data_IF_909416032519
#
_entry.id   IF_909416032519
#
_cell.length_a   1.000
_cell.length_b   1.000
_cell.length_c   1.000
_cell.angle_alpha   90.00
_cell.angle_beta   90.00
_cell.angle_gamma   90.00
#
_symmetry.space_group_name_H-M   'P 1'
#
loop_
_entity.id
_entity.type
_entity.pdbx_description
1 polymer ?
#
# COMPACT_ATOMS: atom_id res chain seq x y z
N UNK A 1 35.65 7.05 43.71
CA UNK A 1 37.26 7.21 43.45
C UNK A 1 37.54 6.74 42.15
N UNK A 2 38.30 7.91 41.62
CA UNK A 2 38.98 7.72 40.22
C UNK A 2 38.26 7.49 38.95
N UNK A 3 38.27 8.85 38.21
CA UNK A 3 38.29 9.41 36.98
C UNK A 3 39.15 8.44 36.14
N UNK A 4 39.13 8.50 35.01
CA UNK A 4 40.02 7.86 34.23
C UNK A 4 39.05 8.48 32.39
N UNK A 5 39.47 9.63 31.96
CA UNK A 5 39.56 10.09 30.89
C UNK A 5 40.45 9.92 29.68
N UNK A 6 40.34 9.13 28.58
CA UNK A 6 41.40 9.18 27.76
C UNK A 6 40.66 9.79 26.44
N UNK A 7 41.14 10.58 25.75
CA UNK A 7 41.12 11.54 24.77
C UNK A 7 42.14 10.80 23.66
N UNK A 8 41.25 10.71 22.18
CA UNK A 8 42.73 10.24 21.63
C UNK A 8 41.95 11.42 20.17
N UNK A 9 43.49 11.76 19.77
CA UNK A 9 43.75 13.04 18.73
C UNK A 9 43.20 12.26 17.43
N UNK A 10 42.95 13.46 16.33
CA UNK A 10 42.48 13.00 14.87
C UNK A 10 43.94 13.48 14.49
N UNK A 11 45.01 12.31 13.50
CA UNK A 11 45.63 12.85 12.54
C UNK A 11 44.90 12.84 11.36
N UNK A 12 45.75 14.21 10.82
CA UNK A 12 45.52 14.52 9.36
C UNK A 12 46.51 14.39 8.77
N UNK A 13 46.25 13.48 7.63
CA UNK A 13 47.30 13.17 6.58
C UNK A 13 46.84 13.88 5.51
N UNK A 14 47.45 15.13 4.51
CA UNK A 14 47.11 15.81 3.91
C UNK A 14 48.39 15.19 2.72
N UNK A 15 47.69 14.29 1.45
CA UNK A 15 48.76 13.96 0.44
C UNK A 15 48.15 14.43 -0.99
N UNK A 16 49.23 15.56 -1.00
CA UNK A 16 48.99 16.03 -2.35
C UNK A 16 49.53 14.64 -3.93
N UNK A 17 49.03 14.44 -4.73
CA UNK A 17 49.05 13.63 -5.43
C UNK A 17 49.01 14.29 -7.52
N UNK A 18 50.34 14.55 -7.75
CA UNK A 18 49.68 15.61 -9.05
C UNK A 18 49.28 15.56 -10.20
N UNK A 19 48.87 15.91 -10.88
CA UNK A 19 47.38 16.00 -12.16
C UNK A 19 49.04 15.81 -13.23
N UNK A 20 48.66 14.63 -13.19
CA UNK A 20 49.01 14.37 -15.41
C UNK A 20 48.52 14.76 -16.55
N UNK A 21 48.30 15.39 -17.41
CA UNK A 21 47.24 16.16 -18.06
C UNK A 21 47.65 15.31 -19.40
N UNK A 22 47.14 14.26 -19.75
CA UNK A 22 47.08 13.50 -21.36
C UNK A 22 46.01 13.96 -22.21
N UNK A 23 46.61 15.03 -23.09
CA UNK A 23 45.71 15.19 -24.16
C UNK A 23 45.13 14.32 -25.19
N UNK A 24 44.07 13.20 -24.99
CA UNK A 24 43.49 12.47 -25.76
C UNK A 24 42.82 13.09 -26.66
N UNK A 25 42.61 12.71 -28.09
CA UNK A 25 41.77 13.24 -29.10
C UNK A 25 40.19 13.08 -28.95
N UNK A 26 39.65 13.99 -28.91
CA UNK A 26 37.94 13.49 -29.00
C UNK A 26 37.51 13.19 -30.57
N UNK A 27 36.84 11.93 -30.03
CA UNK A 27 35.96 11.13 -31.09
C UNK A 27 34.70 11.86 -30.92
N UNK A 28 33.81 11.77 -31.77
CA UNK A 28 32.78 12.74 -32.36
C UNK A 28 31.59 11.71 -31.26
N UNK A 29 30.96 12.14 -30.41
CA UNK A 29 30.05 11.24 -29.58
C UNK A 29 28.67 11.34 -30.41
N UNK A 30 28.52 10.03 -30.89
CA UNK A 30 26.62 9.97 -31.63
C UNK A 30 26.23 10.48 -30.87
N UNK A 31 24.96 10.80 -31.59
CA UNK A 31 23.81 11.87 -31.08
C UNK A 31 23.27 10.14 -30.37
N UNK A 32 23.24 10.24 -29.01
CA UNK A 32 22.16 9.83 -28.31
C UNK A 32 20.66 9.70 -28.64
N UNK A 33 20.17 9.05 -29.41
CA UNK A 33 18.90 8.81 -29.73
C UNK A 33 18.05 8.70 -28.29
N UNK A 34 17.48 10.19 -28.59
CA UNK A 34 16.88 9.87 -27.06
C UNK A 34 15.43 8.83 -27.43
N UNK A 35 15.34 7.97 -26.91
CA UNK A 35 14.29 6.97 -26.96
C UNK A 35 13.33 7.89 -26.47
N UNK A 36 12.28 8.06 -27.02
CA UNK A 36 11.25 8.61 -26.96
C UNK A 36 10.13 7.36 -25.57
N UNK A 37 10.08 7.91 -24.40
CA UNK A 37 9.08 7.17 -23.74
C UNK A 37 8.15 6.47 -24.39
N UNK A 38 7.90 5.30 -24.63
CA UNK A 38 6.76 4.68 -25.36
C UNK A 38 5.36 5.54 -24.74
N UNK A 39 5.00 5.95 -25.42
CA UNK A 39 3.28 6.77 -25.36
C UNK A 39 2.75 6.12 -24.39
N UNK A 40 2.28 6.43 -23.08
CA UNK A 40 1.45 5.98 -22.01
C UNK A 40 0.04 5.48 -22.38
N UNK A 41 0.05 4.34 -23.33
CA UNK A 41 -1.80 3.94 -24.02
C UNK A 41 -2.17 2.99 -22.81
N UNK A 42 -1.17 2.27 -21.94
CA UNK A 42 -1.30 1.18 -21.48
C UNK A 42 -1.57 1.12 -20.56
N UNK A 43 -1.74 2.06 -19.46
CA UNK A 43 -2.31 2.21 -17.97
C UNK A 43 -3.73 2.23 -17.70
N UNK A 44 -4.38 1.66 -17.53
CA UNK A 44 -6.24 2.06 -17.39
C UNK A 44 -6.45 3.18 -16.09
N UNK A 45 -5.30 3.41 -15.12
CA UNK A 45 -5.92 4.24 -14.23
C UNK A 45 -3.90 5.17 -14.04
N UNK A 46 -4.32 6.22 -14.02
CA UNK A 46 -3.05 7.26 -13.49
C UNK A 46 -3.60 8.19 -13.09
N UNK A 47 -2.52 9.08 -11.92
CA UNK A 47 -3.04 10.14 -11.14
C UNK A 47 -2.75 11.35 -12.28
N UNK A 48 -3.67 12.04 -11.88
CA UNK A 48 -3.80 13.68 -13.03
C UNK A 48 -3.36 14.80 -11.52
N UNK A 49 -2.68 15.69 -12.62
CA UNK A 49 -1.77 16.92 -12.01
C UNK A 49 -2.46 17.56 -11.02
N UNK A 50 -3.49 17.06 -11.09
CA UNK A 50 -4.33 17.95 -9.82
C UNK A 50 -4.91 16.91 -8.66
N UNK A 51 -4.29 15.54 -8.74
CA UNK A 51 -4.34 14.43 -7.39
C UNK A 51 -5.68 14.13 -7.76
N UNK A 52 -6.33 14.15 -8.95
CA UNK A 52 -7.41 13.51 -9.17
C UNK A 52 -7.06 12.26 -9.68
N UNK A 53 -7.89 10.94 -9.63
CA UNK A 53 -7.59 9.55 -10.25
C UNK A 53 -8.02 10.05 -11.48
N UNK A 54 -7.64 9.61 -12.37
CA UNK A 54 -8.22 9.64 -13.83
C UNK A 54 -8.21 7.64 -14.40
N UNK A 55 -9.31 7.43 -14.78
CA UNK A 55 -9.74 6.05 -15.54
C UNK A 55 -10.05 6.65 -17.06
N UNK A 56 -8.98 5.79 -18.11
CA UNK A 56 -9.16 5.99 -19.22
C UNK A 56 -9.18 7.22 -19.83
N UNK A 57 -8.41 8.58 -19.11
CA UNK A 57 -8.32 9.76 -19.30
C UNK A 57 -9.56 10.37 -18.67
N UNK A 58 -10.72 9.57 -17.83
CA UNK A 58 -11.51 10.58 -17.39
C UNK A 58 -11.55 10.48 -15.61
N UNK A 59 -11.71 11.39 -15.14
CA UNK A 59 -11.78 11.47 -13.72
C UNK A 59 -12.84 10.49 -12.97
N UNK A 60 -11.93 9.95 -12.29
CA UNK A 60 -12.95 8.62 -11.48
C UNK A 60 -13.04 8.42 -10.38
N UNK A 61 -13.80 7.96 -9.83
CA UNK A 61 -14.15 7.52 -8.52
C UNK A 61 -15.17 5.88 -8.25
N UNK A 62 -14.88 5.37 -7.29
CA UNK A 62 -15.07 3.86 -7.15
C UNK A 62 -14.70 3.33 -5.90
N UNK A 63 -15.48 1.97 -5.51
CA UNK A 63 -15.35 1.75 -3.87
C UNK A 63 -15.00 0.37 -4.14
N UNK A 64 -14.42 -0.27 -4.09
CA UNK A 64 -13.75 -1.57 -3.90
C UNK A 64 -13.27 -2.51 -3.10
N UNK A 65 -12.89 -3.13 -2.82
CA UNK A 65 -12.89 -4.40 -1.70
C UNK A 65 -11.49 -5.22 -1.52
N UNK A 66 -11.45 -5.51 -0.62
CA UNK A 66 -10.03 -6.16 0.02
C UNK A 66 -10.07 -7.45 -0.51
N UNK A 67 -9.70 -8.22 -0.84
CA UNK A 67 -9.99 -10.12 -1.28
C UNK A 67 -8.00 -10.62 -0.91
N UNK A 68 -8.09 -10.31 0.42
CA UNK A 68 -6.61 -10.33 0.90
C UNK A 68 -6.03 -11.68 0.63
N UNK A 69 -6.95 -12.97 0.55
CA UNK A 69 -6.24 -14.13 0.39
C UNK A 69 -6.73 -14.92 -1.24
N UNK A 70 -7.32 -14.07 -1.99
CA UNK A 70 -7.45 -14.75 -2.98
C UNK A 70 -6.33 -15.29 -3.89
N UNK A 71 -4.98 -14.44 -3.77
CA UNK A 71 -4.15 -15.13 -4.37
C UNK A 71 -3.10 -16.02 -3.92
N UNK A 72 -3.45 -16.13 -2.56
CA UNK A 72 -2.63 -16.61 -1.52
C UNK A 72 -3.02 -18.21 -1.49
N UNK A 73 -4.42 -18.56 -1.57
CA UNK A 73 -5.04 -19.58 -2.31
C UNK A 73 -4.60 -20.53 -3.33
N UNK A 74 -4.12 -19.58 -4.60
CA UNK A 74 -3.13 -20.48 -5.48
C UNK A 74 -2.13 -20.87 -5.22
N UNK A 75 -1.37 -20.05 -4.54
CA UNK A 75 0.10 -20.28 -3.65
C UNK A 75 0.19 -21.24 -3.33
N UNK A 76 -0.54 -21.44 -2.05
CA UNK A 76 -0.88 -22.72 -1.29
C UNK A 76 -1.12 -23.94 -1.65
N UNK A 77 -2.15 -23.69 -2.98
CA UNK A 77 -3.10 -24.56 -3.77
C UNK A 77 -2.84 -24.67 -5.29
N UNK A 78 -2.55 -25.30 -6.78
CA UNK A 78 -2.12 -24.82 -7.79
C UNK A 78 -4.06 -24.75 -7.62
N UNK A 79 -4.36 -25.76 -8.00
CA UNK A 79 -6.30 -25.75 -8.24
C UNK A 79 -6.95 -25.70 -7.93
N UNK A 80 -6.91 -25.03 -6.55
CA UNK A 80 -7.26 -23.91 -5.70
C UNK A 80 -8.61 -22.72 -6.10
N UNK A 81 -9.47 -23.24 -7.15
CA UNK A 81 -10.06 -21.92 -7.73
C UNK A 81 -10.90 -21.35 -6.77
N UNK A 82 -11.18 -21.66 -5.96
CA UNK A 82 -12.25 -20.65 -4.78
C UNK A 82 -12.25 -19.22 -4.59
N UNK A 83 -11.28 -18.92 -4.85
CA UNK A 83 -11.01 -17.09 -5.34
C UNK A 83 -11.52 -16.66 -6.68
N UNK A 84 -11.64 -17.80 -7.70
CA UNK A 84 -12.24 -17.02 -9.05
C UNK A 84 -14.01 -16.95 -8.65
N UNK A 85 -14.73 -18.32 -7.66
CA UNK A 85 -15.82 -18.32 -8.05
C UNK A 85 -16.44 -16.81 -6.69
N UNK A 86 -15.20 -16.37 -5.76
CA UNK A 86 -15.24 -15.03 -5.63
C UNK A 86 -15.06 -13.63 -6.04
N UNK A 87 -14.50 -13.76 -7.10
CA UNK A 87 -14.44 -12.80 -8.17
C UNK A 87 -15.96 -12.86 -9.19
N UNK A 88 -16.27 -13.40 -9.10
CA UNK A 88 -17.60 -13.82 -10.14
C UNK A 88 -18.47 -13.15 -9.15
N UNK A 89 -18.76 -13.31 -8.07
CA UNK A 89 -19.64 -12.89 -7.11
C UNK A 89 -19.38 -11.19 -7.19
N UNK A 90 -17.99 -10.94 -6.59
CA UNK A 90 -18.02 -9.16 -6.67
C UNK A 90 -18.39 -8.72 -8.06
N UNK A 91 -17.84 -9.05 -9.15
CA UNK A 91 -18.36 -9.03 -10.56
C UNK A 91 -20.05 -8.68 -10.77
N UNK A 92 -21.08 -9.95 -10.32
CA UNK A 92 -22.12 -9.79 -10.03
C UNK A 92 -22.80 -8.58 -9.11
N UNK A 93 -22.02 -7.97 -8.33
CA UNK A 93 -22.14 -6.64 -7.36
C UNK A 93 -21.94 -5.61 -8.09
N UNK A 94 -21.15 -5.71 -9.06
CA UNK A 94 -20.56 -4.39 -9.75
C UNK A 94 -19.13 -3.67 -9.29
N UNK A 95 -18.62 -4.60 -8.55
CA UNK A 95 -17.44 -4.00 -7.63
C UNK A 95 -16.13 -3.90 -8.70
N UNK A 96 -15.62 -2.93 -8.97
CA UNK A 96 -14.85 -2.65 -9.89
C UNK A 96 -13.22 -2.67 -9.55
N UNK A 97 -12.89 -3.07 -8.02
CA UNK A 97 -11.76 -3.83 -8.18
C UNK A 97 -11.31 -3.93 -7.02
N UNK A 98 -10.32 -4.72 -6.82
CA UNK A 98 -9.90 -5.67 -5.37
C UNK A 98 -8.66 -5.36 -4.91
N UNK A 99 -8.03 -4.87 -3.88
CA UNK A 99 -7.23 -4.91 -3.07
C UNK A 99 -6.62 -6.68 -2.74
N UNK A 100 -5.59 -6.69 -2.40
CA UNK A 100 -4.90 -8.04 -2.31
C UNK A 100 -3.38 -8.32 -1.90
N UNK A 101 -3.27 -9.38 -1.57
CA UNK A 101 -1.62 -10.10 -1.35
C UNK A 101 -1.32 -10.63 -2.37
N UNK A 102 -0.64 -9.87 -3.46
CA UNK A 102 0.48 -9.95 -4.84
C UNK A 102 1.96 -11.15 -4.29
N UNK A 103 1.62 -11.93 -2.70
CA UNK A 103 2.91 -12.47 -2.54
C UNK A 103 2.97 -13.67 -1.58
N UNK A 104 3.66 -14.28 -1.08
CA UNK A 104 4.05 -15.13 0.27
C UNK A 104 3.15 -14.31 1.35
N UNK A 105 2.59 -14.74 2.26
CA UNK A 105 2.42 -13.88 3.69
C UNK A 105 3.36 -14.14 4.86
N UNK A 106 4.06 -15.77 4.41
CA UNK A 106 4.92 -16.21 5.64
C UNK A 106 5.77 -16.26 4.63
N UNK A 107 8.10 -16.41 5.34
CA UNK A 107 8.85 -17.09 4.79
C UNK A 107 8.42 -18.20 3.55
N UNK A 108 7.89 -19.53 4.28
CA UNK A 108 7.77 -20.62 3.64
C UNK A 108 6.83 -20.71 2.39
N UNK A 109 5.83 -19.43 2.04
CA UNK A 109 4.97 -19.10 1.07
C UNK A 109 6.00 -18.90 0.10
N UNK A 110 7.21 -17.99 0.22
CA UNK A 110 7.79 -17.82 -0.94
C UNK A 110 8.47 -19.25 -1.73
N UNK A 111 8.53 -20.05 -1.04
CA UNK A 111 8.91 -21.53 -1.68
C UNK A 111 8.74 -21.69 -3.42
N UNK A 112 7.27 -21.43 -3.50
CA UNK A 112 6.89 -21.44 -4.83
C UNK A 112 7.35 -20.36 -5.91
N UNK A 113 7.87 -19.12 -5.58
CA UNK A 113 8.58 -18.20 -6.00
C UNK A 113 9.84 -18.40 -6.40
N UNK A 114 10.82 -19.03 -5.16
CA UNK A 114 12.03 -19.46 -5.16
C UNK A 114 12.37 -20.68 -5.67
N UNK A 115 11.83 -21.64 -5.83
CA UNK A 115 11.96 -23.23 -6.23
C UNK A 115 11.82 -23.60 -7.69
N UNK A 116 9.90 -22.34 -8.18
CA UNK A 116 9.50 -22.98 -9.49
C UNK A 116 8.61 -21.71 -9.62
N UNK A 117 9.39 -20.34 -10.27
CA UNK A 117 9.21 -18.85 -10.63
C UNK A 117 8.26 -19.62 -11.61
N UNK A 118 8.39 -20.55 -12.69
CA UNK A 118 7.25 -20.54 -14.05
C UNK A 118 5.81 -20.89 -13.35
N UNK A 119 5.65 -22.11 -12.77
CA UNK A 119 4.33 -22.06 -12.32
C UNK A 119 3.88 -20.88 -11.22
N UNK A 120 4.77 -20.49 -10.11
CA UNK A 120 4.15 -19.63 -9.73
C UNK A 120 3.58 -18.06 -10.53
N UNK A 121 4.55 -17.82 -11.57
CA UNK A 121 3.90 -17.19 -12.51
C UNK A 121 2.39 -17.62 -13.41
N UNK A 122 2.71 -18.71 -13.52
CA UNK A 122 1.52 -19.94 -13.86
C UNK A 122 0.27 -19.29 -13.51
N UNK A 123 0.34 -19.51 -11.63
CA UNK A 123 -0.76 -19.31 -11.03
C UNK A 123 -1.00 -17.60 -11.15
N UNK A 124 0.04 -16.89 -10.92
CA UNK A 124 -0.90 -15.44 -11.08
C UNK A 124 -0.88 -14.61 -12.38
N UNK A 125 -1.08 -15.93 -13.39
CA UNK A 125 -1.89 -15.16 -15.01
C UNK A 125 -2.96 -15.51 -14.96
N UNK A 126 -2.72 -16.93 -14.22
CA UNK A 126 -4.61 -17.36 -14.42
C UNK A 126 -5.19 -16.60 -13.45
N UNK A 127 -5.03 -15.84 -12.05
CA UNK A 127 -5.41 -15.22 -11.19
C UNK A 127 -5.92 -13.85 -12.23
N UNK A 128 -4.92 -13.23 -12.43
CA UNK A 128 -5.16 -11.98 -13.65
C UNK A 128 -6.35 -12.29 -14.80
N UNK A 129 -5.77 -13.27 -15.38
CA UNK A 129 -6.48 -13.47 -16.57
C UNK A 129 -8.36 -13.33 -16.02
N UNK A 130 -8.17 -14.23 -14.78
CA UNK A 130 -9.91 -14.00 -14.37
C UNK A 130 -10.91 -12.80 -13.90
N UNK A 131 -9.37 -12.04 -13.18
CA UNK A 131 -9.95 -10.68 -12.90
C UNK A 131 -10.17 -10.29 -14.04
N UNK A 132 -9.92 -10.03 -14.83
CA UNK A 132 -9.65 -9.60 -16.49
C UNK A 132 -10.71 -9.52 -17.33
N UNK A 133 -11.50 -10.92 -16.96
CA UNK A 133 -12.41 -11.56 -17.72
C UNK A 133 -13.61 -11.10 -17.50
N UNK A 134 -13.56 -10.36 -15.60
CA UNK A 134 -14.69 -9.68 -15.06
C UNK A 134 -14.87 -8.27 -14.87
N UNK A 135 -13.71 -7.71 -15.41
CA UNK A 135 -13.76 -6.52 -15.33
C UNK A 135 -13.60 -5.84 -14.28
N UNK A 136 -12.27 -6.88 -13.20
CA UNK A 136 -12.22 -6.37 -12.18
C UNK A 136 -10.60 -5.61 -12.15
N UNK A 137 -10.60 -4.66 -11.64
CA UNK A 137 -9.20 -4.08 -11.80
C UNK A 137 -8.89 -4.95 -10.35
N UNK A 138 -7.42 -4.74 -10.35
CA UNK A 138 -5.95 -4.80 -9.53
C UNK A 138 -5.36 -4.10 -8.50
N UNK A 139 -5.12 -3.99 -7.34
CA UNK A 139 -4.17 -3.59 -6.97
C UNK A 139 -3.55 -4.13 -6.22
N UNK A 140 -2.74 -4.82 -6.46
CA UNK A 140 -1.60 -5.77 -6.10
C UNK A 140 -1.18 -5.27 -4.93
N UNK A 141 -0.64 -5.59 -3.56
CA UNK A 141 0.45 -5.78 -2.69
C UNK A 141 1.44 -6.42 -2.55
N UNK A 142 2.45 -5.73 -2.75
CA UNK A 142 3.41 -6.88 -3.17
C UNK A 142 4.29 -7.41 -2.35
N UNK A 143 4.00 -6.60 -1.45
CA UNK A 143 4.95 -7.04 0.33
C UNK A 143 4.04 -6.84 1.62
N UNK A 144 3.12 -7.80 1.48
CA UNK A 144 2.22 -8.12 2.61
C UNK A 144 2.62 -6.97 4.23
N UNK A 145 3.49 -8.33 4.30
CA UNK A 145 3.99 -8.73 5.60
C UNK A 145 5.40 -7.96 5.87
N UNK A 146 5.85 -6.90 6.74
CA UNK A 146 6.74 -6.14 6.79
C UNK A 146 8.09 -7.40 6.95
N UNK A 147 7.79 -8.22 7.96
CA UNK A 147 8.39 -9.23 8.78
C UNK A 147 9.23 -10.72 7.78
N UNK A 148 8.58 -10.51 6.33
CA UNK A 148 8.48 -11.70 5.85
C UNK A 148 9.65 -11.60 4.98
N UNK A 149 10.02 -10.80 4.29
CA UNK A 149 11.12 -10.38 3.30
C UNK A 149 12.39 -10.38 3.70
N UNK A 150 12.76 -9.82 4.81
CA UNK A 150 13.63 -10.18 5.96
C UNK A 150 13.83 -11.47 6.56
N UNK A 151 12.95 -11.93 6.64
CA UNK A 151 12.78 -13.66 6.67
C UNK A 151 13.40 -14.51 6.19
N UNK A 152 12.91 -13.94 4.83
CA UNK A 152 13.29 -15.09 3.89
C UNK A 152 14.76 -14.54 3.67
N UNK A 153 15.10 -13.72 3.75
CA UNK A 153 16.63 -12.96 3.19
C UNK A 153 17.75 -13.44 4.26
N UNK A 154 17.10 -13.89 5.61
CA UNK A 154 17.92 -14.03 6.81
C UNK A 154 18.52 -12.82 7.04
N UNK A 155 17.93 -11.64 6.98
CA UNK A 155 18.42 -10.69 7.68
C UNK A 155 16.60 -10.35 8.79
N UNK A 156 17.52 -9.08 9.14
CA UNK A 156 16.57 -8.33 10.19
C UNK A 156 15.48 -7.31 10.12
N UNK A 157 14.55 -7.18 10.33
CA UNK A 157 13.20 -5.94 9.62
C UNK A 157 13.58 -4.70 9.38
N UNK A 158 14.80 -4.33 10.27
CA UNK A 158 15.55 -2.39 9.99
C UNK A 158 15.85 -2.73 9.06
N UNK A 159 16.76 -3.61 7.87
CA UNK A 159 17.21 -3.69 6.77
C UNK A 159 16.36 -3.22 5.02
N UNK A 160 14.76 -3.03 6.06
CA UNK A 160 14.00 -1.98 4.77
C UNK A 160 14.67 -0.63 5.06
N UNK A 161 15.39 -0.32 5.34
CA UNK A 161 15.84 1.17 5.62
C UNK A 161 17.01 1.29 5.12
N UNK A 162 18.33 0.25 4.41
CA UNK A 162 19.17 -0.27 4.05
C UNK A 162 19.04 -0.08 2.59
N UNK A 163 19.31 0.51 1.15
CA UNK A 163 19.26 0.69 -0.06
C UNK A 163 20.29 -0.42 -0.47
N UNK A 164 20.63 -0.92 0.51
CA UNK A 164 21.97 -1.79 0.04
C UNK A 164 21.93 -3.57 0.76
N UNK A 165 20.82 -3.42 1.43
CA UNK A 165 20.78 -4.98 1.98
C UNK A 165 19.98 -5.98 0.90
N UNK A 166 19.68 -7.60 1.33
CA UNK A 166 19.39 -8.11 0.29
C UNK A 166 17.87 -8.11 0.52
N UNK A 167 16.92 -7.69 1.47
CA UNK A 167 15.99 -7.56 1.65
C UNK A 167 15.83 -6.71 0.66
N UNK A 168 15.96 -5.28 0.21
CA UNK A 168 15.90 -4.24 -0.72
C UNK A 168 16.56 -5.03 -2.39
N UNK A 169 17.68 -5.66 -1.81
CA UNK A 169 17.85 -6.21 -3.89
C UNK A 169 16.40 -7.13 -4.07
N UNK A 170 15.87 -7.98 -3.00
CA UNK A 170 14.75 -8.88 -3.24
C UNK A 170 13.49 -8.10 -3.48
N UNK A 171 13.36 -7.01 -2.92
CA UNK A 171 12.04 -6.20 -3.50
C UNK A 171 12.48 -5.79 -4.72
N UNK A 172 13.24 -5.47 -5.49
CA UNK A 172 13.88 -4.85 -6.30
C UNK A 172 13.99 -6.17 -7.68
N UNK A 173 14.29 -7.18 -7.08
CA UNK A 173 14.35 -8.17 -8.00
C UNK A 173 12.24 -8.65 -8.56
N UNK A 174 11.89 -8.86 -7.12
CA UNK A 174 10.79 -9.17 -7.37
C UNK A 174 9.65 -8.27 -8.10
N UNK A 175 9.67 -6.77 -7.64
CA UNK A 175 9.17 -6.00 -8.29
C UNK A 175 9.83 -5.98 -10.05
N UNK A 176 10.92 -6.01 -10.09
CA UNK A 176 10.72 -6.17 -11.82
C UNK A 176 10.24 -7.72 -12.81
N UNK A 177 10.27 -8.49 -11.95
CA UNK A 177 10.04 -9.55 -12.24
C UNK A 177 8.13 -9.22 -12.51
N UNK A 178 7.44 -8.82 -11.52
CA UNK A 178 6.28 -8.82 -11.59
C UNK A 178 5.77 -7.66 -11.94
N UNK A 179 6.55 -6.48 -11.86
CA UNK A 179 6.00 -5.19 -13.00
C UNK A 179 6.03 -5.19 -14.19
N UNK A 180 7.25 -6.01 -14.63
CA UNK A 180 7.73 -6.28 -15.79
C UNK A 180 6.69 -6.71 -16.65
N UNK A 181 6.30 -8.15 -16.01
CA UNK A 181 5.38 -8.91 -16.52
C UNK A 181 3.83 -8.14 -16.80
N UNK A 182 3.34 -7.58 -16.15
CA UNK A 182 2.58 -6.76 -16.01
C UNK A 182 2.16 -5.78 -16.72
N UNK A 183 3.43 -4.77 -16.92
CA UNK A 183 3.47 -3.69 -17.81
C UNK A 183 2.46 -3.32 -18.72
N UNK A 184 1.89 -4.46 -19.32
CA UNK A 184 0.85 -3.96 -20.54
C UNK A 184 -0.48 -4.46 -19.93
N UNK A 185 -0.64 -4.84 -19.17
CA UNK A 185 -1.81 -5.82 -18.49
C UNK A 185 -2.48 -4.57 -17.37
N UNK A 186 -3.77 -4.16 -18.21
CA UNK A 186 -5.09 -2.84 -17.89
C UNK A 186 -5.70 -3.41 -17.11
N UNK A 187 -5.62 -4.29 -16.47
CA UNK A 187 -6.22 -5.14 -15.07
C UNK A 187 -5.33 -4.73 -14.08
N UNK A 188 -4.14 -4.39 -14.04
CA UNK A 188 -3.53 -3.89 -12.98
C UNK A 188 -4.15 -1.93 -12.75
N UNK A 189 -4.30 -1.97 -12.12
CA UNK A 189 -4.95 -0.79 -11.92
C UNK A 189 -3.64 0.76 -10.97
N UNK A 190 -2.76 0.08 -10.09
CA UNK A 190 -2.07 0.72 -9.03
C UNK A 190 -1.59 -0.32 -8.43
N UNK A 191 0.05 0.10 -8.30
CA UNK A 191 1.32 -0.71 -7.32
C UNK A 191 1.26 -0.43 -5.87
N UNK A 192 1.08 -1.86 -5.32
CA UNK A 192 1.59 -0.67 -3.62
C UNK A 192 2.90 -1.78 -3.07
N UNK A 193 3.13 -1.28 -2.18
CA UNK A 193 4.19 -2.04 -1.10
C UNK A 193 3.77 -3.04 -0.59
N UNK A 194 2.99 -3.05 0.68
CA UNK A 194 2.52 -3.26 1.46
C UNK A 194 1.71 -3.26 2.42
N UNK A 195 1.90 -3.72 3.50
CA UNK A 195 0.43 -3.63 4.76
C UNK A 195 0.88 -2.82 5.80
N UNK A 196 0.14 -1.46 6.17
CA UNK A 196 0.34 -0.68 7.45
C UNK A 196 2.26 -0.14 8.21
N UNK A 197 2.89 -0.64 7.19
CA UNK A 197 4.56 -0.81 7.62
C UNK A 197 4.65 0.15 8.78
N UNK A 198 3.68 1.70 8.46
CA UNK A 198 4.50 3.03 9.50
C UNK A 198 3.44 2.46 10.91
N UNK A 199 2.47 1.70 11.14
CA UNK A 199 2.11 1.40 12.47
C UNK A 199 2.96 0.72 13.29
N UNK A 200 4.31 0.41 12.80
CA UNK A 200 4.70 0.14 13.61
C UNK A 200 6.61 0.68 14.00
N UNK A 201 6.48 1.78 13.25
CA UNK A 201 7.49 2.98 13.53
C UNK A 201 7.77 3.87 14.87
N UNK A 202 8.72 3.77 15.53
CA UNK A 202 9.22 4.75 16.83
C UNK A 202 8.15 4.61 17.70
N UNK A 203 8.04 3.40 17.64
CA UNK A 203 6.85 2.53 19.56
C UNK A 203 8.24 2.80 20.27
N UNK A 204 7.58 3.26 21.10
CA UNK A 204 8.42 2.94 22.68
C UNK A 204 8.30 2.00 23.22
N UNK A 205 7.50 0.89 23.24
CA UNK A 205 7.31 -0.70 23.20
C UNK A 205 7.81 -1.29 22.05
N UNK A 206 8.32 -0.91 21.16
CA UNK A 206 9.01 -1.69 19.93
C UNK A 206 9.41 -3.20 20.50
N UNK A 207 9.49 -3.45 21.28
CA UNK A 207 9.75 -5.01 21.71
C UNK A 207 8.77 -5.90 21.84
N UNK A 208 7.29 -5.26 21.89
CA UNK A 208 5.90 -5.67 21.91
C UNK A 208 5.22 -6.10 20.77
N UNK A 209 6.13 -5.35 19.52
CA UNK A 209 5.63 -5.28 18.46
C UNK A 209 6.20 -5.77 17.08
N UNK A 210 7.42 -6.52 17.43
CA UNK A 210 8.13 -7.43 16.72
C UNK A 210 7.51 -8.22 16.23
N UNK A 211 8.06 -9.10 14.93
CA UNK A 211 7.47 -9.70 13.64
C UNK A 211 7.44 -11.23 15.11
N UNK A 212 6.07 -12.19 15.19
CA UNK A 212 6.31 -13.60 15.42
C UNK A 212 7.34 -14.34 15.41
N UNK A 213 7.82 -14.89 16.20
CA UNK A 213 8.58 -16.26 16.16
C UNK A 213 7.61 -17.65 15.69
N UNK A 214 7.17 -17.63 13.87
CA UNK A 214 7.00 -19.12 13.60
C UNK A 214 8.18 -19.52 12.95
N UNK A 215 8.79 -20.82 13.52
CA UNK A 215 9.36 -21.73 12.85
C UNK A 215 8.85 -22.54 11.69
N UNK A 216 7.93 -22.82 11.96
CA UNK A 216 7.26 -24.22 10.81
C UNK A 216 6.49 -23.25 9.67
N UNK A 217 6.74 -21.93 10.07
CA UNK A 217 6.64 -20.88 9.08
C UNK A 217 7.93 -20.53 8.06
N UNK A 218 8.54 -20.59 8.81
CA UNK A 218 9.82 -20.01 8.08
C UNK A 218 10.69 -18.77 8.88
N UNK A 219 10.29 -18.26 9.81
CA UNK A 219 10.54 -16.90 10.64
C UNK A 219 11.75 -17.02 11.06
N UNK A 220 12.57 -16.33 11.75
CA UNK A 220 13.69 -15.78 12.36
C UNK A 220 13.39 -16.74 13.68
N UNK A 221 14.96 -17.22 14.47
CA UNK A 221 14.67 -17.89 15.31
C UNK A 221 14.28 -17.05 16.22
N UNK A 222 15.12 -16.00 16.73
CA UNK A 222 14.58 -14.90 17.36
C UNK A 222 14.12 -14.01 17.13
N UNK A 223 13.87 -12.53 18.08
CA UNK A 223 13.99 -11.02 17.69
C UNK A 223 14.57 -10.32 18.72
N UNK A 224 15.19 -9.13 17.77
CA UNK A 224 16.28 -8.14 18.85
C UNK A 224 15.69 -6.88 18.15
N UNK A 225 16.33 -5.97 18.87
CA UNK A 225 16.35 -4.57 18.97
C UNK A 225 16.29 -3.86 17.01
N UNK A 226 17.00 -4.60 16.65
CA UNK A 226 16.82 -4.92 14.95
C UNK A 226 15.98 -5.21 13.80
N UNK A 227 14.80 -5.63 14.75
CA UNK A 227 13.36 -5.85 14.32
C UNK A 227 12.89 -4.52 14.63
N UNK A 228 13.11 -3.64 15.26
CA UNK A 228 12.89 -2.28 15.75
C UNK A 228 12.69 -1.46 14.32
N UNK A 229 11.10 -0.80 13.68
CA UNK A 229 11.36 -0.03 13.16
C UNK A 229 11.43 1.53 13.62
N UNK A 230 11.51 2.22 12.06
CA UNK A 230 11.89 3.72 12.53
C UNK A 230 10.78 4.41 11.50
N UNK A 231 10.10 5.40 11.45
CA UNK A 231 9.89 6.07 10.64
C UNK A 231 10.90 6.03 9.21
N UNK A 232 12.03 6.72 9.15
CA UNK A 232 12.91 6.74 7.95
C UNK A 232 13.49 4.96 7.27
N UNK A 233 13.08 4.44 8.07
CA UNK A 233 13.25 2.84 7.27
C UNK A 233 12.33 2.64 6.80
N UNK A 234 10.89 3.04 7.24
CA UNK A 234 9.87 2.99 6.37
C UNK A 234 9.60 3.65 5.04
N UNK A 235 9.75 4.84 4.80
CA UNK A 235 10.38 6.43 3.98
C UNK A 235 11.25 5.53 3.14
N UNK A 236 12.14 4.96 3.59
CA UNK A 236 13.08 4.26 3.15
C UNK A 236 12.57 2.78 2.27
N UNK A 237 12.31 2.43 2.42
CA UNK A 237 11.21 1.18 1.99
C UNK A 237 10.50 1.79 0.52
N UNK A 238 10.00 2.53 0.92
CA UNK A 238 8.67 3.03 0.33
C UNK A 238 9.30 3.67 -1.25
N UNK A 239 10.40 5.06 -0.73
CA UNK A 239 11.11 5.38 -1.59
C UNK A 239 11.67 4.13 -2.67
N UNK A 240 12.43 3.22 -2.05
CA UNK A 240 12.91 2.29 -3.15
C UNK A 240 11.95 1.36 -3.74
N UNK A 241 10.78 1.22 -3.32
CA UNK A 241 9.51 0.25 -4.25
C UNK A 241 9.33 1.64 -4.89
N UNK A 242 9.41 2.64 -5.03
CA UNK A 242 8.34 3.64 -6.00
C UNK A 242 9.73 3.91 -7.03
N UNK A 243 11.21 3.77 -6.25
CA UNK A 243 11.94 3.96 -8.02
C UNK A 243 12.14 2.74 -8.88
N UNK A 244 12.11 1.58 -7.64
CA UNK A 244 12.40 0.19 -8.69
C UNK A 244 10.26 -0.01 -9.61
N UNK A 245 9.69 0.64 -9.05
CA UNK A 245 8.34 0.26 -9.92
C UNK A 245 8.18 1.54 -11.20
N UNK A 246 8.72 2.55 -10.99
CA UNK A 246 8.99 3.86 -11.70
C UNK A 246 10.15 3.75 -12.57
N UNK A 247 11.05 2.89 -12.51
CA UNK A 247 12.14 2.54 -13.85
C UNK A 247 11.15 1.61 -14.51
N UNK A 248 10.06 1.00 -14.54
CA UNK A 248 9.43 0.07 -15.52
C UNK A 248 8.41 0.52 -15.95
N UNK A 249 7.71 1.03 -15.02
CA UNK A 249 6.55 1.93 -14.99
C UNK A 249 5.76 2.95 -14.68
N UNK A 250 6.13 3.81 -16.13
CA UNK A 250 5.62 5.83 -15.16
C UNK A 250 4.89 5.71 -15.25
N UNK A 251 3.31 5.72 -15.44
CA UNK A 251 2.66 5.84 -15.33
C UNK A 251 1.19 5.29 -13.87
N UNK A 252 1.07 3.84 -13.58
CA UNK A 252 0.58 3.85 -12.97
C UNK A 252 0.81 4.27 -11.33
N UNK A 253 -0.35 4.37 -10.52
CA UNK A 253 -0.29 4.84 -9.44
C UNK A 253 0.58 3.63 -8.49
N UNK A 254 1.39 4.41 -7.52
CA UNK A 254 2.03 3.47 -6.59
C UNK A 254 1.43 3.64 -5.25
N UNK A 255 1.02 3.38 -4.24
CA UNK A 255 0.99 3.83 -2.91
C UNK A 255 2.12 2.61 -2.08
N UNK A 256 1.95 2.94 -0.84
CA UNK A 256 2.50 2.42 0.10
C UNK A 256 1.60 1.36 1.01
N UNK A 257 0.55 1.46 1.30
CA UNK A 257 -0.47 0.54 1.97
C UNK A 257 -0.33 0.95 3.02
N UNK A 258 0.04 2.11 3.29
CA UNK A 258 0.13 2.35 5.01
C UNK A 258 -1.28 2.83 5.62
N UNK A 259 -1.76 2.72 6.57
CA UNK A 259 -2.95 2.86 7.49
C UNK A 259 -3.07 4.84 7.96
N UNK A 260 -3.91 5.20 8.42
CA UNK A 260 -3.60 6.36 9.01
C UNK A 260 -2.67 6.61 9.80
N UNK A 261 -1.80 7.33 9.90
CA UNK A 261 -0.57 7.96 10.79
C UNK A 261 -1.38 7.88 12.16
N UNK A 262 -0.75 7.10 13.38
CA UNK A 262 -1.08 6.81 14.89
C UNK A 262 -1.47 8.34 15.39
N UNK A 263 -2.17 7.96 16.27
CA UNK A 263 -2.62 9.67 16.80
C UNK A 263 -1.59 10.32 17.40
N UNK A 264 -0.20 9.92 17.88
CA UNK A 264 0.88 10.78 17.79
C UNK A 264 2.15 10.25 17.19
N UNK A 265 1.79 10.08 16.22
CA UNK A 265 2.91 9.87 15.17
C UNK A 265 3.89 10.64 14.91
N UNK A 266 3.98 11.62 15.13
CA UNK A 266 4.64 12.96 14.98
C UNK A 266 5.71 13.03 16.61
N UNK A 267 4.77 12.86 17.62
CA UNK A 267 5.42 12.94 19.27
C UNK A 267 6.17 11.75 19.81
N UNK A 268 5.51 10.57 18.95
CA UNK A 268 6.54 8.81 19.10
C UNK A 268 7.72 9.46 18.59
N UNK A 269 7.82 9.67 16.94
CA UNK A 269 8.83 9.55 16.80
C UNK A 269 10.08 11.03 16.98
N UNK A 270 9.48 12.34 17.61
CA UNK A 270 10.83 12.97 17.99
C UNK A 270 10.68 12.64 19.58
N UNK A 271 9.92 12.69 20.29
CA UNK A 271 9.89 12.99 21.58
C UNK A 271 9.42 11.50 22.36
N UNK A 272 9.70 10.32 21.72
CA UNK A 272 8.74 8.93 22.58
C UNK A 272 7.45 9.59 23.66
N UNK A 273 6.33 10.39 23.14
CA UNK A 273 5.47 10.27 23.65
C UNK A 273 4.07 10.44 23.49
N UNK A 274 3.57 9.88 23.93
CA UNK A 274 1.64 9.95 23.21
C UNK A 274 0.76 10.87 23.22
N UNK A 275 1.69 12.46 23.20
CA UNK A 275 0.74 13.51 22.93
C UNK A 275 0.18 13.76 21.84
N UNK A 276 -0.88 13.64 21.30
CA UNK A 276 -1.25 13.35 20.28
C UNK A 276 -0.82 14.74 18.84
N UNK A 277 -0.98 14.45 17.44
CA UNK A 277 -0.46 15.17 16.68
C UNK A 277 -1.67 16.28 16.25
N UNK A 278 -1.63 17.26 16.16
CA UNK A 278 -2.36 18.50 15.51
C UNK A 278 -2.55 17.72 14.02
N UNK A 279 -3.44 18.92 13.40
CA UNK A 279 -4.04 18.07 12.02
C UNK A 279 -2.77 18.37 10.99
N UNK A 280 -2.07 19.40 11.26
CA UNK A 280 -0.76 19.91 10.33
C UNK A 280 -0.07 18.66 10.57
N UNK A 281 0.39 18.40 11.66
CA UNK A 281 2.07 17.44 11.71
C UNK A 281 0.71 16.00 10.94
N UNK A 282 -0.16 15.73 10.93
CA UNK A 282 -1.06 14.81 10.70
C UNK A 282 -0.91 14.63 9.31
N UNK A 283 -1.50 15.80 8.73
CA UNK A 283 -0.66 16.09 7.10
C UNK A 283 0.47 15.98 6.52
N UNK A 284 1.34 16.84 7.44
CA UNK A 284 2.90 15.93 6.70
C UNK A 284 3.11 14.98 7.20
N UNK A 285 3.03 14.44 8.42
CA UNK A 285 3.35 12.85 8.45
C UNK A 285 3.08 11.77 7.05
N UNK A 286 1.91 12.25 6.28
CA UNK A 286 1.10 11.66 5.34
C UNK A 286 1.69 11.72 4.60
N UNK A 287 2.44 13.16 4.39
CA UNK A 287 3.40 12.95 2.81
C UNK A 287 4.76 12.55 3.32
N UNK A 288 5.31 12.41 4.39
CA UNK A 288 6.42 12.13 4.14
C UNK A 288 6.48 10.41 4.10
N UNK A 289 5.66 9.91 4.75
CA UNK A 289 5.85 8.43 4.68
C UNK A 289 4.99 7.98 3.48
N UNK A 290 4.80 8.89 2.35
CA UNK A 290 4.50 8.72 1.10
C UNK A 290 5.18 9.52 -0.03
N UNK A 291 6.76 9.20 0.48
CA UNK A 291 7.76 9.96 -0.37
C UNK A 291 7.75 9.71 -2.06
N UNK A 292 7.95 10.68 -3.00
CA UNK A 292 8.30 10.73 -4.22
C UNK A 292 9.19 9.10 -4.81
N UNK A 293 8.72 8.58 -6.23
CA UNK A 293 8.02 8.92 -6.53
C UNK A 293 6.82 8.21 -6.40
N UNK A 294 6.09 7.67 -5.15
CA UNK A 294 4.66 7.49 -4.86
C UNK A 294 3.71 8.61 -4.78
N UNK A 295 2.76 8.60 -5.63
CA UNK A 295 1.78 9.35 -6.23
C UNK A 295 0.21 9.46 -5.41
N UNK A 296 0.39 7.71 -4.81
CA UNK A 296 -1.20 7.64 -4.23
C UNK A 296 -0.55 7.26 -2.45
N UNK A 297 -1.61 8.03 -2.14
CA UNK A 297 -1.41 8.16 -0.57
C UNK A 297 -2.22 7.22 0.16
N UNK A 298 -2.12 6.05 0.81
CA UNK A 298 -2.93 5.74 1.46
C UNK A 298 -3.39 5.46 2.82
N UNK A 299 -4.47 5.53 3.30
CA UNK A 299 -5.21 5.43 4.45
C UNK A 299 -5.95 3.83 4.69
N UNK A 300 -5.71 3.44 5.83
CA UNK A 300 -6.85 2.65 6.64
C UNK A 300 -7.72 3.54 7.46
N UNK A 301 -9.10 3.08 7.28
CA UNK A 301 -10.05 3.71 8.19
C UNK A 301 -11.05 2.61 9.14
N UNK A 302 -11.20 3.25 10.33
CA UNK A 302 -11.50 2.31 11.29
C UNK A 302 -12.37 3.06 12.68
N UNK A 303 -13.42 2.41 13.09
CA UNK A 303 -14.09 3.14 14.61
C UNK A 303 -13.57 3.71 15.05
N UNK A 304 -12.30 3.10 15.68
CA UNK A 304 -11.40 3.20 16.60
C UNK A 304 -10.27 4.71 15.92
N UNK A 305 -10.31 4.93 14.97
CA UNK A 305 -9.81 6.49 14.16
C UNK A 305 -10.56 7.78 14.81
N UNK A 306 -11.86 7.30 15.10
CA UNK A 306 -12.48 9.03 15.12
C UNK A 306 -12.34 9.65 16.51
N UNK A 307 -11.39 9.14 17.85
CA UNK A 307 -11.17 9.35 18.61
C UNK A 307 -9.21 10.27 18.02
N UNK A 308 -9.38 11.34 17.56
CA UNK A 308 -7.91 11.89 16.81
C UNK A 308 -8.39 13.97 16.94
N UNK A 309 -6.70 14.27 17.18
CA UNK A 309 -6.63 15.84 17.30
C UNK A 309 -7.49 16.12 18.66
N UNK A 310 -7.02 15.35 19.95
CA UNK A 310 -7.94 15.67 21.29
C UNK A 310 -9.44 15.51 21.19
N UNK A 311 -9.93 15.37 20.04
CA UNK A 311 -11.36 15.29 20.58
C UNK A 311 -11.94 13.24 20.34
N UNK A 312 -12.63 13.12 21.49
CA UNK A 312 -13.23 11.84 21.42
C UNK A 312 -14.16 11.56 20.48
N UNK A 313 -14.78 12.16 19.36
CA UNK A 313 -15.45 11.54 18.16
C UNK A 313 -15.49 12.60 16.85
N UNK A 314 -14.58 12.49 16.40
CA UNK A 314 -14.05 13.11 15.11
C UNK A 314 -14.59 12.74 14.09
N UNK A 315 -15.77 13.15 13.25
CA UNK A 315 -16.14 12.90 11.72
C UNK A 315 -15.43 12.56 11.21
N UNK A 316 -16.09 10.89 10.13
CA UNK A 316 -15.03 10.57 9.39
C UNK A 316 -14.72 11.62 7.87
N UNK A 317 -15.83 12.32 7.82
CA UNK A 317 -15.50 13.38 7.23
C UNK A 317 -14.94 14.79 7.15
N UNK A 318 -14.41 14.77 8.48
CA UNK A 318 -13.29 15.59 9.08
C UNK A 318 -11.82 15.06 8.81
N UNK A 319 -11.81 13.75 8.98
CA UNK A 319 -9.91 13.04 8.54
C UNK A 319 -10.54 13.04 7.27
N UNK A 320 -11.38 12.73 6.45
CA UNK A 320 -11.16 12.69 4.94
C UNK A 320 -10.86 13.71 4.02
N UNK A 321 -11.21 14.76 4.94
CA UNK A 321 -11.14 16.21 4.54
C UNK A 321 -9.22 16.66 4.76
N UNK A 322 -8.68 16.46 5.93
CA UNK A 322 -7.25 16.59 6.30
C UNK A 322 -6.75 15.42 4.95
N UNK A 323 -7.01 14.14 4.74
CA UNK A 323 -6.46 13.65 4.19
C UNK A 323 -6.27 14.37 2.72
N UNK A 324 -7.89 14.60 2.06
CA UNK A 324 -7.89 15.13 0.81
C UNK A 324 -6.80 16.03 0.73
N UNK A 325 -6.85 17.19 2.11
CA UNK A 325 -6.00 18.75 1.71
C UNK A 325 -4.43 17.85 1.58
N UNK A 326 -3.75 16.98 2.47
CA UNK A 326 -2.68 16.59 2.37
C UNK A 326 -2.27 15.98 1.06
N UNK A 327 -3.47 15.52 0.23
CA UNK A 327 -2.78 15.02 -0.97
C UNK A 327 -3.35 15.95 -1.74
N UNK A 328 -3.48 16.63 -1.80
CA UNK A 328 -3.94 17.88 -2.40
C UNK A 328 -2.13 18.95 -2.83
N UNK A 329 -2.05 18.97 -1.31
CA UNK A 329 -0.70 19.85 -0.97
C UNK A 329 0.30 18.95 -1.42
N UNK A 330 0.42 17.50 -1.96
CA UNK A 330 1.62 16.64 -1.89
C UNK A 330 1.33 16.72 -3.90
N UNK A 331 0.60 16.68 -4.47
CA UNK A 331 0.17 16.69 -5.80
C UNK A 331 -0.26 15.17 -6.13
N UNK A 332 -1.08 14.38 -4.85
CA UNK A 332 -1.20 13.12 -4.91
C UNK A 332 -2.26 13.09 -5.36
N UNK A 333 -2.83 11.58 -5.17
CA UNK A 333 -4.28 11.13 -4.94
C UNK A 333 -4.46 10.68 -3.72
N UNK A 334 -5.60 10.57 -2.95
CA UNK A 334 -5.80 9.33 -1.76
C UNK A 334 -6.63 8.14 -2.50
N UNK A 335 -6.05 7.40 -1.68
CA UNK A 335 -6.95 5.71 -1.66
C UNK A 335 -7.01 5.53 0.11
N UNK A 336 -8.49 5.23 0.44
CA UNK A 336 -8.61 4.81 1.26
C UNK A 336 -8.24 3.17 1.19
N UNK A 337 -7.33 2.74 1.49
CA UNK A 337 -6.80 1.07 1.12
C UNK A 337 -7.79 -0.03 2.48
N UNK A 338 -8.08 0.41 3.33
CA UNK A 338 -9.15 -0.16 3.87
C UNK A 338 -10.32 0.66 4.72
N UNK A 339 -11.12 0.00 4.71
CA UNK A 339 -12.13 0.58 5.68
C UNK A 339 -13.48 -0.27 6.31
N UNK A 340 -13.79 -0.29 7.56
CA UNK A 340 -14.49 -1.49 7.67
C UNK A 340 -15.03 -1.31 9.10
N UNK A 341 -16.05 -1.95 9.99
CA UNK A 341 -16.24 -1.61 11.30
C UNK A 341 -16.33 -3.21 11.86
N UNK A 342 -15.79 -3.40 12.82
CA UNK A 342 -16.27 -4.75 13.04
C UNK A 342 -17.42 -5.32 13.71
N UNK A 343 -18.71 -6.29 13.23
CA UNK A 343 -19.61 -6.61 14.21
C UNK A 343 -20.01 -7.48 15.19
N UNK A 344 -18.70 -7.52 15.90
CA UNK A 344 -18.94 -8.47 17.14
C UNK A 344 -19.49 -7.37 18.53
N UNK A 345 -19.98 -8.50 19.26
CA UNK A 345 -21.20 -7.44 20.28
C UNK A 345 -19.85 -6.43 21.46
N UNK A 346 -18.33 -6.92 21.48
CA UNK A 346 -17.89 -6.08 22.20
C UNK A 346 -17.89 -4.96 21.37
N UNK A 347 -18.00 -4.79 19.82
CA UNK A 347 -17.98 -3.40 19.09
C UNK A 347 -19.05 -2.69 18.95
N UNK A 348 -20.12 -3.48 19.73
CA UNK A 348 -21.55 -2.22 19.53
C UNK A 348 -22.47 -3.84 18.74
N UNK A 349 -21.92 -5.03 17.92
CA UNK A 349 -22.76 -5.73 17.06
C UNK A 349 -23.06 -4.97 15.99
N UNK A 350 -23.88 -5.54 15.23
CA UNK A 350 -24.13 -5.51 13.73
C UNK A 350 -24.60 -3.98 13.69
N UNK A 351 -25.34 -3.52 14.29
CA UNK A 351 -26.00 -2.32 14.02
C UNK A 351 -25.32 -1.18 14.00
N UNK A 352 -24.16 -1.57 14.83
CA UNK A 352 -23.21 -0.42 15.07
C UNK A 352 -22.01 -0.57 13.83
N UNK A 353 -21.96 -1.29 13.20
CA UNK A 353 -20.70 -1.63 12.13
C UNK A 353 -21.77 -1.15 11.49
N UNK A 354 -22.82 -1.60 11.15
CA UNK A 354 -23.70 -0.92 9.91
C UNK A 354 -23.76 0.53 9.98
N UNK A 355 -24.22 1.39 10.66
CA UNK A 355 -24.15 3.07 11.16
C UNK A 355 -22.91 2.93 10.44
N UNK A 356 -21.12 2.57 10.72
CA UNK A 356 -20.25 3.27 10.80
C UNK A 356 -19.63 2.63 9.47
N UNK A 357 -20.13 1.77 8.79
CA UNK A 357 -19.82 1.31 7.39
C UNK A 357 -20.44 2.24 6.84
N UNK A 358 -21.80 2.78 6.61
CA UNK A 358 -22.69 3.98 6.08
C UNK A 358 -21.78 5.50 6.27
N UNK A 359 -21.49 5.85 7.31
CA UNK A 359 -20.84 6.70 7.70
C UNK A 359 -19.44 7.22 7.16
N UNK A 360 -18.94 5.89 6.87
CA UNK A 360 -17.60 5.77 6.11
C UNK A 360 -17.97 6.19 4.67
N UNK A 361 -18.56 5.43 4.01
CA UNK A 361 -19.93 5.71 2.75
C UNK A 361 -19.90 6.80 2.38
N UNK A 362 -20.70 7.21 3.16
CA UNK A 362 -21.15 9.30 3.06
C UNK A 362 -20.18 10.07 2.63
N UNK A 363 -18.80 9.77 4.26
CA UNK A 363 -17.61 10.26 3.96
C UNK A 363 -17.24 10.78 2.74
N UNK A 364 -16.64 9.50 1.89
CA UNK A 364 -16.11 9.11 0.42
C UNK A 364 -16.50 10.37 -0.03
N UNK A 365 -18.16 9.42 -0.42
CA UNK A 365 -18.71 10.82 -1.48
C UNK A 365 -19.04 11.76 -0.62
N UNK A 366 -19.19 12.84 0.20
CA UNK A 366 -19.03 13.80 0.55
C UNK A 366 -17.90 14.47 0.42
N UNK A 367 -17.00 14.06 0.68
CA UNK A 367 -15.36 14.73 0.17
C UNK A 367 -14.71 14.56 -0.67
N UNK A 368 -15.12 13.60 -1.86
CA UNK A 368 -14.76 13.58 -3.02
C UNK A 368 -13.48 12.30 -3.23
N UNK A 369 -13.28 11.39 -2.13
CA UNK A 369 -12.54 10.60 -2.20
C UNK A 369 -12.68 9.91 -3.18
N UNK A 370 -11.41 9.31 -3.97
CA UNK A 370 -11.16 9.25 -5.38
C UNK A 370 -11.71 7.36 -5.25
N UNK A 371 -10.68 6.86 -4.98
CA UNK A 371 -10.48 5.12 -4.07
C UNK A 371 -10.73 5.37 -2.37
N UNK A 372 -11.88 4.24 -2.37
CA UNK A 372 -11.75 3.43 -1.50
C UNK A 372 -11.93 1.71 -1.14
N UNK A 373 -11.57 0.65 -0.56
CA UNK A 373 -11.77 -0.20 -0.57
C UNK A 373 -11.83 -0.86 0.83
N UNK A 374 -13.38 -1.88 0.87
CA UNK A 374 -13.66 -2.50 2.13
C UNK A 374 -12.82 -3.68 2.62
N UNK A 375 -12.67 -3.34 3.86
CA UNK A 375 -11.98 -5.06 4.44
C UNK A 375 -13.07 -5.11 5.35
N UNK A 376 -12.84 -6.94 4.42
CA UNK A 376 -12.92 -7.80 3.67
C UNK A 376 -13.77 -8.58 3.38
N UNK A 377 -13.30 -9.01 2.26
CA UNK A 377 -14.26 -10.47 1.72
C UNK A 377 -13.54 -11.71 1.29
N UNK A 378 -14.33 -13.07 2.17
CA UNK A 378 -14.02 -14.27 2.04
C UNK A 378 -12.55 -14.56 2.83
N UNK A 379 -12.62 -14.22 3.79
CA UNK A 379 -11.58 -14.31 4.72
C UNK A 379 -12.28 -15.24 5.69
N UNK A 380 -12.19 -16.07 6.34
CA UNK A 380 -12.90 -16.64 7.30
C UNK A 380 -12.12 -16.74 8.58
N UNK A 381 -11.09 -16.54 8.62
CA UNK A 381 -10.63 -16.16 9.96
C UNK A 381 -11.25 -15.22 10.72
N UNK A 382 -11.79 -13.93 9.73
CA UNK A 382 -12.27 -12.62 10.35
C UNK A 382 -14.46 -13.01 10.17
N UNK A 383 -14.50 -14.12 10.20
CA UNK A 383 -15.89 -14.43 10.22
C UNK A 383 -16.79 -13.94 11.36
N UNK A 384 -16.38 -13.73 12.51
CA UNK A 384 -17.41 -13.32 13.85
C UNK A 384 -16.77 -11.86 13.69
N UNK A 385 -16.70 -10.68 12.69
CA UNK A 385 -15.80 -9.59 13.42
C UNK A 385 -15.59 -9.03 11.94
N UNK A 386 -15.10 -9.05 10.57
CA UNK A 386 -14.96 -8.36 9.46
C UNK A 386 -15.45 -8.91 8.35
N UNK A 387 -15.23 -9.94 8.48
CA UNK A 387 -15.60 -10.66 6.63
C UNK A 387 -16.92 -10.52 6.31
N UNK A 388 -17.04 -10.21 4.96
CA UNK A 388 -18.51 -10.37 3.72
C UNK A 388 -18.48 -11.14 2.97
N UNK A 389 -18.93 -12.39 3.73
CA UNK A 389 -18.85 -13.36 2.44
C UNK A 389 -21.31 -13.13 1.99
N UNK A 390 -21.16 -14.11 0.99
CA UNK A 390 -22.78 -14.05 0.69
C UNK A 390 -24.01 -14.44 1.60
N UNK A 391 -23.48 -14.90 3.03
CA UNK A 391 -24.70 -15.62 3.93
C UNK A 391 -24.08 -15.48 5.18
N UNK A 392 -23.47 -14.41 5.53
CA UNK A 392 -23.41 -13.75 7.11
C UNK A 392 -23.62 -12.41 7.33
N UNK A 393 -24.04 -11.63 8.82
CA UNK A 393 -24.10 -10.70 9.09
C UNK A 393 -24.02 -9.25 8.85
N UNK A 394 -22.65 -9.55 7.47
CA UNK A 394 -22.35 -8.52 6.64
C UNK A 394 -22.36 -8.52 5.38
N UNK A 395 -23.27 -9.59 5.02
CA UNK A 395 -23.56 -9.68 3.61
C UNK A 395 -24.26 -8.47 2.86
N UNK A 396 -25.03 -7.65 3.32
CA UNK A 396 -25.83 -6.45 2.86
C UNK A 396 -24.63 -5.77 2.65
N UNK A 397 -23.56 -5.52 2.88
CA UNK A 397 -22.48 -4.54 2.61
C UNK A 397 -22.06 -4.94 0.98
N UNK A 398 -22.09 -5.78 0.07
CA UNK A 398 -22.17 -6.24 -1.08
C UNK A 398 -23.42 -4.87 -1.57
N UNK A 399 -24.56 -5.26 -1.50
CA UNK A 399 -25.68 -4.59 -2.04
C UNK A 399 -25.20 -3.31 -1.70
N UNK A 400 -24.65 -2.48 -1.09
CA UNK A 400 -24.32 -1.06 -0.19
C UNK A 400 -23.71 -0.87 -1.09
N UNK A 401 -22.19 -1.73 -1.53
CA UNK A 401 -21.34 -1.11 -2.21
C UNK A 401 -21.73 -0.65 -3.74
N UNK A 402 -22.51 -2.01 -4.64
CA UNK A 402 -23.01 -2.16 -5.42
C UNK A 402 -24.18 -0.54 -5.82
N UNK A 403 -24.68 -0.22 -4.43
CA UNK A 403 -25.54 1.23 -4.66
C UNK A 403 -24.63 2.44 -4.36
N UNK A 404 -23.89 2.77 -4.13
CA UNK A 404 -22.82 3.60 -3.92
C UNK A 404 -22.25 3.29 -4.94
N UNK A 405 -21.56 2.55 -5.69
CA UNK A 405 -20.41 2.36 -7.19
C UNK A 405 -21.55 3.18 -8.14
N UNK A 406 -22.89 2.96 -8.48
CA UNK A 406 -24.07 3.26 -8.99
C UNK A 406 -24.20 4.45 -8.85
N UNK A 407 -23.79 5.44 -7.80
CA UNK A 407 -24.14 6.84 -7.31
C UNK A 407 -22.89 7.44 -8.25
N UNK A 408 -21.72 6.55 -7.39
CA UNK A 408 -20.62 7.14 -8.12
C UNK A 408 -20.35 7.17 -9.78
N UNK A 409 -20.82 6.33 -10.36
CA UNK A 409 -20.81 6.38 -11.71
C UNK A 409 -21.43 7.19 -12.46
N UNK A 410 -23.06 7.48 -11.85
CA UNK A 410 -23.84 9.04 -12.42
C UNK A 410 -22.78 10.08 -11.70
N UNK A 411 -21.69 10.56 -11.04
CA UNK A 411 -21.23 11.82 -10.75
C UNK A 411 -20.22 11.67 -11.46
N UNK A 412 -19.55 10.16 -11.79
CA UNK A 412 -18.72 10.37 -13.24
C UNK A 412 -18.58 10.59 -14.54
N UNK A 413 -19.85 9.91 -14.90
CA UNK A 413 -20.88 10.66 -16.32
C UNK A 413 -20.86 12.06 -16.83
N UNK A 414 -21.88 12.60 -15.21
CA UNK A 414 -21.86 13.93 -15.70
C UNK A 414 -20.61 14.79 -15.66
N UNK A 415 -19.53 14.46 -15.10
CA UNK A 415 -18.40 14.93 -14.83
C UNK A 415 -17.80 14.71 -16.54
N UNK A 416 -17.78 14.01 -17.17
CA UNK A 416 -17.39 14.17 -18.81
C UNK A 416 -18.12 14.45 -19.72
N UNK A 417 -19.93 14.51 -19.29
CA UNK A 417 -20.83 15.15 -20.00
C UNK A 417 -21.55 16.09 -19.52
N UNK A 418 -20.77 17.48 -18.80
CA UNK A 418 -21.89 18.23 -18.22
C UNK A 418 -23.25 18.73 -19.12
N UNK A 419 -23.99 18.43 -18.21
CA UNK A 419 -25.75 18.57 -18.93
C UNK A 419 -25.39 20.23 -19.54
N UNK A 420 -25.57 20.37 -20.58
CA UNK A 420 -26.09 21.57 -21.12
C UNK A 420 -27.46 22.53 -20.43
N UNK A 421 -26.84 23.21 -19.59
CA UNK A 421 -28.13 24.06 -18.69
C UNK A 421 -29.02 23.79 -19.45
N UNK A 422 -30.37 24.06 -19.42
CA UNK A 422 -31.30 24.77 -19.49
C UNK A 422 -31.64 25.81 -18.77
#
# INVERSE_FOLDING_TARGET
MKRGRQSWLILLCFGVIGVIVALGQERPVGQATLVRPLASQEAAMVVGTNGAILKDGNAWRGIGINYFSAFNRLIEHGDDVSSFAGLAMLAKHKIPFIRFACCGFWPKDWNLYRNNKEEYFRRMDRFVGEARKRNIGLIPSLFWYDGCIPDVVGESRNQWGNPKSKTIAFMRQYVNEVVGRYLHERTIWAWELGNEYSLGADLPNAAEHRPPVQLDLGTAASRSAEDDLTHEMVVTACAELGRAVRALDSTRPITTGHSLPRRAAEHLRREKTWVQDSPEEFERNLLEVTPSPCDLISVHLYPFDKERFNAKDTPYAQTMRYCMDAARLGGKALFVGEFGAPDSQKDGGPEAARKHILEMIAAFESTGVPLAALWNFDLSSQESSLNVPAANSQSWVLDELQRANERLERENEERVHPRQGR
#
